data_IF_639013373616
#
_entry.id   IF_639013373616
#
_cell.length_a   1.000
_cell.length_b   1.000
_cell.length_c   1.000
_cell.angle_alpha   90.00
_cell.angle_beta   90.00
_cell.angle_gamma   90.00
#
_symmetry.space_group_name_H-M   'P 1'
#
loop_
_entity.id
_entity.type
_entity.pdbx_description
1 polymer ?
#
# COMPACT_ATOMS: atom_id res chain seq x y z
N UNK A 1 -7.84 7.63 20.08
CA UNK A 1 -6.22 7.25 19.06
C UNK A 1 -6.95 5.94 18.56
N UNK A 2 -6.20 5.38 17.33
CA UNK A 2 -6.66 4.88 16.47
C UNK A 2 -7.18 2.83 16.98
N UNK A 3 -6.29 2.45 18.22
CA UNK A 3 -6.71 1.58 18.58
C UNK A 3 -7.50 1.55 19.29
N UNK A 4 -8.42 2.42 20.07
CA UNK A 4 -9.40 2.67 21.13
C UNK A 4 -10.45 3.31 20.66
N UNK A 5 -10.73 4.20 19.70
CA UNK A 5 -12.09 4.77 19.04
C UNK A 5 -12.24 3.52 17.61
N UNK A 6 -10.86 3.25 16.80
CA UNK A 6 -11.41 2.72 15.64
C UNK A 6 -11.03 0.84 15.72
N UNK A 7 -10.75 0.53 16.64
CA UNK A 7 -10.59 -1.20 17.14
C UNK A 7 -9.31 -1.58 16.03
N UNK A 8 -7.94 -0.68 15.80
CA UNK A 8 -7.37 -1.27 14.79
C UNK A 8 -7.17 -0.56 13.22
N UNK A 9 -8.82 -0.46 13.01
CA UNK A 9 -8.99 0.23 11.76
C UNK A 9 -8.63 1.46 11.09
N UNK A 10 -8.11 1.64 9.75
CA UNK A 10 -7.49 2.62 9.02
C UNK A 10 -8.49 2.77 8.01
N UNK A 11 -8.20 4.07 7.38
CA UNK A 11 -8.97 4.35 6.52
C UNK A 11 -8.15 3.87 4.88
N UNK A 12 -9.02 3.38 3.32
CA UNK A 12 -8.32 2.72 2.83
C UNK A 12 -6.53 3.46 2.60
N UNK A 13 -6.85 5.11 2.27
CA UNK A 13 -5.83 5.66 2.13
C UNK A 13 -5.02 6.36 3.50
N UNK A 14 -4.57 6.03 4.12
CA UNK A 14 -4.48 6.76 5.78
C UNK A 14 -5.38 7.88 6.60
N UNK A 15 -6.39 7.97 5.91
CA UNK A 15 -7.25 8.83 6.78
C UNK A 15 -7.59 8.09 8.21
N UNK A 16 -8.95 8.40 8.91
CA UNK A 16 -9.47 8.68 10.24
C UNK A 16 -10.53 7.16 9.75
N UNK A 17 -10.45 6.09 9.77
CA UNK A 17 -11.97 5.00 9.47
C UNK A 17 -12.73 5.45 10.08
N UNK A 18 -13.15 6.37 11.39
CA UNK A 18 -14.68 7.42 11.38
C UNK A 18 -15.27 8.18 10.67
N UNK A 19 -14.24 8.46 9.11
CA UNK A 19 -14.86 9.32 8.72
C UNK A 19 -15.58 8.56 7.51
N UNK A 20 -16.83 9.02 6.78
CA UNK A 20 -17.16 8.96 5.94
C UNK A 20 -16.82 9.12 4.42
N UNK A 21 -16.48 7.39 4.07
CA UNK A 21 -15.77 7.29 2.66
C UNK A 21 -16.91 8.35 1.34
N UNK A 22 -16.01 9.06 0.40
CA UNK A 22 -14.83 8.81 0.16
C UNK A 22 -14.20 9.45 1.06
N UNK A 23 -13.15 9.41 2.11
CA UNK A 23 -12.57 10.38 2.99
C UNK A 23 -11.39 10.98 2.24
N UNK A 24 -10.20 12.03 2.54
CA UNK A 24 -10.01 12.76 2.11
C UNK A 24 -8.80 12.32 1.05
N UNK A 25 -7.85 11.13 1.79
CA UNK A 25 -7.05 10.63 0.38
C UNK A 25 -7.51 9.66 -0.10
N UNK A 26 -8.85 9.15 -0.63
CA UNK A 26 -9.49 7.86 -0.74
C UNK A 26 -9.86 8.69 -2.18
N UNK A 27 -10.30 7.55 -3.18
CA UNK A 27 -10.51 8.18 -4.54
C UNK A 27 -11.77 8.95 -4.88
N UNK A 28 -12.32 10.41 -5.42
CA UNK A 28 -13.17 11.11 -4.97
C UNK A 28 -12.87 12.04 -3.81
N UNK A 29 -11.85 11.71 -3.23
CA UNK A 29 -12.09 12.72 -1.46
C UNK A 29 -11.10 14.02 -2.20
N UNK A 30 -10.89 14.69 -1.18
CA UNK A 30 -10.29 16.05 -1.47
C UNK A 30 -8.86 16.37 -2.47
N UNK A 31 -8.18 14.84 -1.89
CA UNK A 31 -6.40 15.28 -2.56
C UNK A 31 -6.65 13.52 -3.65
N UNK A 32 -7.50 12.47 -3.26
CA UNK A 32 -7.52 11.77 -4.44
C UNK A 32 -8.91 12.32 -5.60
N UNK A 33 -8.08 12.95 -6.36
CA UNK A 33 -8.62 13.63 -7.69
C UNK A 33 -9.08 12.69 -9.16
N UNK A 34 -8.04 11.30 -8.97
CA UNK A 34 -7.84 10.63 -10.09
C UNK A 34 -7.02 10.62 -10.88
N UNK A 35 -5.81 11.66 -10.37
CA UNK A 35 -4.81 11.94 -11.27
C UNK A 35 -4.18 10.87 -11.41
N UNK A 36 -3.95 10.33 -12.49
CA UNK A 36 -2.78 9.02 -13.17
C UNK A 36 -1.70 9.70 -13.48
N UNK A 37 -0.63 9.06 -11.99
CA UNK A 37 0.62 10.16 -11.81
C UNK A 37 2.03 8.93 -12.44
N UNK A 38 1.31 7.87 -12.80
CA UNK A 38 2.66 6.73 -13.73
C UNK A 38 1.55 5.52 -14.31
N UNK A 39 2.02 5.35 -15.60
CA UNK A 39 1.28 3.94 -16.31
C UNK A 39 2.86 3.05 -16.64
N UNK A 40 1.54 1.79 -16.00
CA UNK A 40 3.06 0.94 -15.83
C UNK A 40 2.27 -0.66 -16.87
N UNK A 41 3.26 -1.42 -16.93
CA UNK A 41 3.08 -2.32 -17.59
C UNK A 41 2.43 -3.59 -16.81
N UNK A 42 1.43 -4.67 -17.18
CA UNK A 42 1.57 -5.65 -15.94
C UNK A 42 2.73 -6.39 -16.17
N UNK A 43 2.83 -6.96 -14.99
CA UNK A 43 4.14 -7.97 -14.62
C UNK A 43 5.54 -7.15 -14.57
N UNK A 44 5.40 -5.80 -14.98
CA UNK A 44 7.14 -4.69 -14.91
C UNK A 44 7.00 -4.71 -13.55
N UNK A 45 8.67 -4.90 -13.48
CA UNK A 45 8.93 -4.56 -12.23
C UNK A 45 8.95 -2.76 -11.90
N UNK A 46 9.48 -2.14 -10.84
CA UNK A 46 9.37 -1.03 -10.52
C UNK A 46 9.77 -0.56 -9.09
N UNK A 47 10.56 0.09 -9.24
CA UNK A 47 11.04 1.21 -7.95
C UNK A 47 9.83 2.47 -7.69
N UNK A 48 9.81 1.65 -6.29
CA UNK A 48 8.56 2.84 -5.54
C UNK A 48 9.89 3.43 -4.42
N UNK A 49 9.61 4.69 -4.51
CA UNK A 49 10.38 5.47 -3.31
C UNK A 49 9.31 5.97 -2.29
N UNK A 50 9.84 5.34 -0.83
CA UNK A 50 8.88 5.64 0.31
C UNK A 50 9.58 7.27 1.20
N UNK A 51 9.60 7.53 1.55
CA UNK A 51 10.16 9.07 2.40
C UNK A 51 9.55 8.87 3.47
N UNK A 52 10.95 8.29 4.49
CA UNK A 52 10.70 7.95 5.58
C UNK A 52 11.00 9.60 6.82
N UNK A 53 10.04 10.57 7.58
CA UNK A 53 10.64 11.26 8.24
C UNK A 53 11.29 10.83 9.71
N UNK A 54 10.61 10.12 10.39
CA UNK A 54 10.62 9.69 11.12
C UNK A 54 10.79 7.92 11.28
N UNK A 55 11.73 7.01 11.60
CA UNK A 55 11.74 6.03 11.53
C UNK A 55 11.41 5.13 12.68
N UNK A 56 10.34 4.53 12.67
CA UNK A 56 9.71 3.94 13.79
C UNK A 56 9.87 2.04 13.42
N UNK A 57 10.77 1.82 12.84
CA UNK A 57 11.39 0.37 12.18
C UNK A 57 9.65 -0.34 11.91
N UNK A 58 9.66 -1.19 11.70
CA UNK A 58 8.45 -2.41 11.08
C UNK A 58 8.47 -2.58 9.78
N UNK A 59 7.88 -3.12 9.17
CA UNK A 59 7.63 -3.24 7.47
C UNK A 59 6.82 -2.48 6.76
N UNK A 60 7.12 -2.67 5.41
CA UNK A 60 5.96 -2.11 4.18
C UNK A 60 6.07 -3.42 3.36
N UNK A 61 4.07 -2.57 3.17
CA UNK A 61 3.52 -3.72 2.54
C UNK A 61 3.02 -3.20 1.23
N UNK A 62 2.95 -3.69 -0.05
CA UNK A 62 1.82 -3.06 -1.41
C UNK A 62 0.91 -3.63 -1.83
N UNK A 63 -0.29 -3.04 -2.31
CA UNK A 63 -1.18 -3.64 -2.64
C UNK A 63 -1.70 -2.33 -3.96
N UNK A 64 -2.41 -3.23 -4.98
CA UNK A 64 -3.41 -2.60 -5.96
C UNK A 64 -4.86 -2.56 -5.26
N UNK A 65 -5.73 -1.18 -6.00
CA UNK A 65 -7.07 -2.15 -6.48
C UNK A 65 -7.27 -1.50 -6.96
N UNK A 66 -8.23 -2.08 -8.54
CA UNK A 66 -8.25 -1.93 -10.01
C UNK A 66 -9.67 -1.75 -9.64
N UNK A 67 -10.10 -0.51 -9.95
CA UNK A 67 -10.98 0.35 -9.69
C UNK A 67 -12.04 0.05 -11.84
N UNK A 68 -13.06 0.01 -11.23
CA UNK A 68 -13.86 -0.52 -12.45
C UNK A 68 -14.52 0.88 -13.01
N UNK A 69 -14.95 1.53 -11.87
CA UNK A 69 -15.52 3.37 -12.44
C UNK A 69 -14.74 4.47 -11.66
N UNK A 70 -15.11 5.86 -12.56
CA UNK A 70 -13.55 6.54 -11.83
C UNK A 70 -14.57 7.18 -10.37
N UNK A 71 -15.39 6.54 -10.42
CA UNK A 71 -16.26 7.43 -9.06
C UNK A 71 -16.33 6.16 -7.68
N UNK A 72 -15.59 4.96 -8.00
CA UNK A 72 -15.63 3.88 -7.17
C UNK A 72 -14.47 3.90 -6.06
N UNK A 73 -14.90 4.03 -4.68
CA UNK A 73 -14.03 4.25 -3.93
C UNK A 73 -13.07 3.37 -3.75
N UNK A 74 -12.00 3.03 -2.93
CA UNK A 74 -10.90 2.00 -2.72
C UNK A 74 -11.29 1.54 -1.84
N UNK A 75 -11.74 -0.02 -1.29
CA UNK A 75 -12.11 -0.93 -0.18
C UNK A 75 -10.74 -1.81 0.35
N UNK A 76 -10.83 -2.34 1.41
CA UNK A 76 -9.80 -3.19 1.76
C UNK A 76 -9.43 -4.23 1.24
N UNK A 77 -11.23 -4.72 0.89
CA UNK A 77 -11.56 -6.29 0.45
C UNK A 77 -10.70 -6.00 -1.13
N UNK A 78 -10.77 -4.90 -1.52
CA UNK A 78 -10.05 -5.07 -3.02
C UNK A 78 -8.56 -4.84 -3.12
N UNK A 79 -8.06 -4.20 -2.52
CA UNK A 79 -6.49 -4.24 -1.66
C UNK A 79 -5.84 -5.58 -1.37
N UNK A 80 -6.65 -6.45 -0.38
CA UNK A 80 -6.28 -7.55 -0.10
C UNK A 80 -6.05 -9.05 -1.42
N UNK A 81 -7.07 -8.52 -2.67
CA UNK A 81 -7.26 -9.24 -3.33
C UNK A 81 -6.12 -9.19 -4.33
N UNK A 82 -5.05 -8.17 -4.25
CA UNK A 82 -4.61 -7.78 -5.17
C UNK A 82 -3.29 -7.32 -4.39
N UNK A 83 -2.52 -8.21 -3.40
CA UNK A 83 -0.85 -7.67 -2.77
C UNK A 83 -0.06 -7.36 -4.02
N UNK A 84 0.52 -6.72 -3.76
CA UNK A 84 1.92 -6.33 -4.54
C UNK A 84 3.34 -6.97 -4.09
N UNK A 85 4.11 -8.00 -4.37
CA UNK A 85 5.17 -8.35 -3.97
C UNK A 85 6.42 -7.37 -4.54
N UNK A 86 7.41 -7.68 -3.69
CA UNK A 86 8.90 -7.30 -3.61
C UNK A 86 9.06 -8.70 -5.03
N UNK A 87 10.37 -7.88 -5.43
CA UNK A 87 11.52 -8.03 -6.77
C UNK A 87 11.71 -9.91 -6.35
N UNK A 88 11.95 -9.62 -5.24
CA UNK A 88 12.28 -10.88 -4.97
C UNK A 88 11.54 -11.91 -4.03
N UNK A 89 10.26 -11.41 -4.67
CA UNK A 89 9.19 -12.20 -4.58
C UNK A 89 8.29 -12.48 -2.44
N UNK A 90 9.12 -11.85 -1.69
CA UNK A 90 9.07 -11.33 -0.59
C UNK A 90 7.28 -10.37 -0.65
N UNK A 91 6.40 -10.84 0.66
CA UNK A 91 5.60 -9.85 0.48
C UNK A 91 5.73 -8.45 1.60
N UNK A 92 6.73 -8.40 1.93
CA UNK A 92 6.86 -7.50 3.05
C UNK A 92 8.32 -7.09 3.01
N UNK A 93 8.70 -5.38 3.06
CA UNK A 93 10.14 -4.74 2.95
C UNK A 93 10.38 -4.43 4.12
N UNK A 94 11.40 -4.90 5.20
CA UNK A 94 11.89 -4.50 6.47
C UNK A 94 12.72 -3.73 6.71
N UNK A 95 12.46 -2.79 7.29
CA UNK A 95 13.40 -1.75 7.89
C UNK A 95 14.13 -2.11 8.78
N UNK A 96 15.58 -2.50 8.45
CA UNK A 96 16.73 -3.23 9.52
C UNK A 96 17.77 -2.11 9.86
N UNK A 97 16.98 -0.72 9.67
CA UNK A 97 18.27 -0.21 9.69
C UNK A 97 17.00 1.41 10.70
N UNK A 98 17.64 2.21 11.51
CA UNK A 98 16.98 3.05 12.01
C UNK A 98 17.68 4.87 11.07
N UNK A 99 18.15 4.64 10.21
CA UNK A 99 18.18 5.48 8.59
C UNK A 99 16.84 6.08 8.61
N UNK A 100 16.55 7.60 8.41
CA UNK A 100 15.68 8.33 7.93
C UNK A 100 16.42 8.65 6.40
N UNK A 101 14.82 8.98 5.35
CA UNK A 101 15.21 9.64 3.83
C UNK A 101 14.34 8.77 3.24
N UNK A 102 14.93 8.49 2.14
CA UNK A 102 14.27 7.72 1.08
C UNK A 102 14.70 6.35 1.10
N UNK A 103 13.79 5.28 0.73
CA UNK A 103 13.74 3.73 0.72
C UNK A 103 13.45 3.52 -0.29
N UNK A 104 14.53 3.26 -1.24
CA UNK A 104 13.55 2.13 -2.43
C UNK A 104 13.46 1.12 -2.24
N UNK A 105 12.77 0.53 -2.34
CA UNK A 105 12.22 -0.72 -2.47
C UNK A 105 11.24 -1.18 -4.30
N UNK A 106 12.22 -2.07 -4.61
CA UNK A 106 11.95 -2.57 -5.66
C UNK A 106 10.53 -3.83 -5.93
N UNK A 107 9.82 -3.54 -6.53
CA UNK A 107 8.36 -3.87 -6.36
C UNK A 107 8.34 -4.45 -8.11
N UNK A 108 7.52 -5.85 -8.05
CA UNK A 108 6.58 -6.30 -9.35
C UNK A 108 5.15 -6.16 -9.00
N UNK A 109 4.54 -5.97 -10.22
CA UNK A 109 3.29 -5.91 -10.62
C UNK A 109 2.45 -7.01 -10.40
N UNK A 110 1.47 -7.66 -10.16
CA UNK A 110 0.94 -8.75 -10.44
C UNK A 110 0.46 -8.71 -12.09
N UNK A 111 0.88 -10.32 -12.54
CA UNK A 111 0.36 -10.01 -14.17
C UNK A 111 -0.99 -10.62 -13.88
N UNK A 112 -1.73 -10.41 -15.38
CA UNK A 112 -3.08 -10.52 -15.59
C UNK A 112 -4.07 -9.58 -15.17
N UNK A 113 -3.70 -8.44 -14.30
CA UNK A 113 -4.13 -7.06 -13.75
C UNK A 113 -3.69 -6.27 -14.63
N UNK A 114 -5.19 -5.36 -15.11
CA UNK A 114 -4.90 -4.38 -16.32
C UNK A 114 -6.28 -3.37 -15.87
N UNK A 115 -5.70 -1.84 -15.58
CA UNK A 115 -7.06 -0.82 -15.23
C UNK A 115 -6.42 0.45 -16.08
N UNK A 116 -7.59 1.21 -16.22
CA UNK A 116 -7.37 2.51 -16.31
C UNK A 116 -7.15 3.58 -15.27
N UNK A 117 -7.65 2.88 -14.08
CA UNK A 117 -7.37 3.30 -12.69
C UNK A 117 -7.21 2.51 -11.84
N UNK A 118 -5.98 2.19 -11.70
CA UNK A 118 -5.65 1.42 -10.18
C UNK A 118 -5.05 1.99 -8.73
N UNK A 119 -5.30 1.90 -7.72
CA UNK A 119 -4.74 2.66 -7.06
C UNK A 119 -3.63 1.88 -6.30
N UNK A 120 -2.69 2.03 -5.89
CA UNK A 120 -1.20 1.62 -5.25
C UNK A 120 -1.12 2.05 -4.04
N UNK A 121 -1.43 1.29 -2.98
CA UNK A 121 -1.30 1.40 -1.49
C UNK A 121 0.36 1.11 -1.14
N UNK A 122 0.26 1.99 -0.14
CA UNK A 122 1.50 1.71 0.51
C UNK A 122 1.01 2.14 2.32
N UNK A 123 1.40 0.63 2.70
CA UNK A 123 1.04 0.38 4.23
C UNK A 123 2.26 0.21 4.98
N UNK A 124 2.08 1.22 6.13
CA UNK A 124 3.41 0.74 7.08
C UNK A 124 3.44 0.35 8.16
N UNK A 125 3.20 -0.92 8.66
CA UNK A 125 3.09 -1.08 10.43
C UNK A 125 4.23 -0.54 10.70
N UNK A 126 4.42 0.19 11.97
CA UNK A 126 5.49 0.27 12.63
C UNK A 126 6.02 -0.49 13.98
N UNK A 127 6.79 -0.79 14.54
CA UNK A 127 7.85 -2.02 15.36
C UNK A 127 7.87 -1.27 16.36
N UNK A 128 7.77 0.27 16.89
CA UNK A 128 8.23 0.29 17.68
C UNK A 128 7.48 0.70 19.71
N UNK A 129 6.02 -0.03 19.60
CA UNK A 129 5.54 -0.11 20.91
C UNK A 129 5.87 -1.70 21.55
N UNK A 130 5.79 -1.31 23.07
CA UNK A 130 5.79 -2.59 23.64
C UNK A 130 4.05 -3.48 23.53
N UNK A 131 4.02 -4.71 23.36
CA UNK A 131 3.07 -5.29 23.34
C UNK A 131 2.83 -6.94 23.64
N UNK A 132 1.75 -7.30 23.69
CA UNK A 132 1.40 -8.52 23.76
C UNK A 132 1.34 -9.64 22.25
N UNK A 133 2.37 -10.53 22.39
CA UNK A 133 2.97 -11.53 21.08
C UNK A 133 1.71 -12.22 21.15
N UNK A 134 1.79 -13.50 19.90
CA UNK A 134 0.60 -14.23 19.57
C UNK A 134 0.52 -15.42 20.03
N UNK A 135 1.97 -15.62 20.75
CA UNK A 135 2.85 -16.74 21.50
C UNK A 135 2.03 -16.67 23.30
N UNK A 136 1.56 -15.08 23.53
CA UNK A 136 1.36 -14.89 24.74
C UNK A 136 2.55 -13.94 25.55
N UNK A 137 3.77 -13.81 25.29
CA UNK A 137 4.83 -13.46 25.67
C UNK A 137 5.10 -11.72 25.29
N UNK A 138 5.25 -10.65 25.26
CA UNK A 138 5.97 -9.34 25.37
C UNK A 138 6.69 -8.98 25.00
N UNK A 139 7.15 -8.37 24.03
CA UNK A 139 8.24 -7.62 23.31
C UNK A 139 7.60 -6.37 22.64
N UNK A 140 8.89 -6.13 21.86
CA UNK A 140 8.58 -4.33 21.12
C UNK A 140 8.23 -4.98 19.78
N UNK A 141 7.47 -4.53 18.65
CA UNK A 141 7.06 -4.51 18.04
C UNK A 141 5.50 -5.54 17.91
N UNK A 142 5.12 -5.93 18.70
CA UNK A 142 3.69 -6.86 18.97
C UNK A 142 2.60 -5.90 19.69
N UNK A 143 1.90 -6.54 19.68
CA UNK A 143 0.78 -6.30 19.80
C UNK A 143 0.18 -5.06 18.75
N UNK A 144 -0.87 -3.91 19.39
CA UNK A 144 -1.18 -2.76 18.53
C UNK A 144 -0.12 -1.93 17.98
N UNK A 145 0.28 -1.72 16.97
CA UNK A 145 1.22 -0.92 16.28
C UNK A 145 0.83 0.28 14.95
N UNK A 146 1.41 1.36 15.28
CA UNK A 146 1.07 2.26 14.32
C UNK A 146 1.05 2.41 13.12
N UNK A 147 -0.14 2.28 12.63
CA UNK A 147 0.00 1.79 10.84
C UNK A 147 -0.07 3.19 9.85
N UNK A 148 0.57 3.58 9.09
CA UNK A 148 0.36 4.75 7.93
C UNK A 148 0.18 4.23 7.05
N UNK A 149 -0.88 4.33 5.87
CA UNK A 149 -0.92 4.27 4.59
C UNK A 149 -0.95 5.77 3.68
N UNK A 150 -0.70 5.43 2.35
CA UNK A 150 -1.52 6.72 0.99
C UNK A 150 -1.86 5.52 0.38
N UNK A 151 -2.38 6.40 -1.06
CA UNK A 151 -2.64 5.58 -2.03
C UNK A 151 -2.09 6.66 -3.57
N UNK A 152 -2.06 6.22 -4.58
CA UNK A 152 -1.44 7.32 -5.83
C UNK A 152 -2.48 5.92 -6.72
N UNK A 153 -2.68 6.95 -7.86
CA UNK A 153 -3.38 6.33 -8.92
C UNK A 153 -2.49 6.60 -9.96
N UNK A 154 -2.58 4.82 -10.46
CA UNK A 154 -1.64 4.50 -11.72
C UNK A 154 -2.64 3.74 -12.81
N UNK A 155 -2.41 3.75 -14.31
CA UNK A 155 -3.01 2.64 -15.12
C UNK A 155 -1.92 1.53 -15.21
N UNK A 156 -2.25 0.58 -15.32
CA UNK A 156 -1.38 -0.55 -15.68
C UNK A 156 -2.23 -1.16 -17.13
N UNK A 157 -1.32 -1.11 -17.99
CA UNK A 157 -2.02 -1.73 -19.14
C UNK A 157 -1.51 -3.09 -20.01
N UNK A 158 -1.73 -4.06 -20.68
CA UNK A 158 -0.87 -4.80 -21.32
C UNK A 158 0.42 -5.04 -21.55
N UNK A 159 0.82 -6.32 -20.93
CA UNK A 159 2.07 -6.51 -22.18
C UNK A 159 2.24 -6.86 -23.51
N UNK A 160 2.70 -5.36 -24.13
CA UNK A 160 2.84 -6.05 -25.72
C UNK A 160 3.14 -6.97 -25.47
N UNK A 161 2.12 -8.51 -26.34
CA UNK A 161 2.96 -9.32 -26.82
C UNK A 161 4.02 -9.54 -27.80
N UNK A 162 5.11 -9.95 -27.69
CA UNK A 162 5.90 -9.76 -29.22
C UNK A 162 5.74 -10.39 -30.06
N UNK A 163 4.76 -9.79 -30.74
CA UNK A 163 3.86 -10.29 -32.11
C UNK A 163 4.80 -9.48 -33.06
N UNK A 164 6.22 -10.21 -33.20
CA UNK A 164 6.95 -10.36 -34.32
C UNK A 164 8.07 -11.72 -34.15
N UNK A 165 7.35 -12.25 -35.74
CA UNK A 165 7.67 -13.12 -36.46
C UNK A 165 8.05 -14.59 -35.88
N UNK A 166 7.00 -15.43 -35.96
CA UNK A 166 7.27 -16.53 -37.41
C UNK A 166 5.92 -16.82 -37.51
#
# INVERSE_FOLDING_TARGET
AHFTVNKGKCGACGDSYSQVPPRANENGGKYGTGTIVKIYTEGQEFEATVQVTANHMGTFEFALCPLNAKSDVETEECFEKYPVKLSDGRDKYTLTSNRIGEFKVNLVLPKGIYCEHCSLRWSWKVANAWGKCEDGTEALGCGDQETFRTCSDITIVPAIADTLDN
#
